data_IF_634491680172
#
_entry.id   IF_634491680172
#
_cell.length_a   1.000
_cell.length_b   1.000
_cell.length_c   1.000
_cell.angle_alpha   90.00
_cell.angle_beta   90.00
_cell.angle_gamma   90.00
#
_symmetry.space_group_name_H-M   'P 1'
#
loop_
_entity.id
_entity.type
_entity.pdbx_description
1 polymer ?
#
# COMPACT_ATOMS: atom_id res chain seq x y z
N UNK A 1 -8.40 -21.79 4.86
CA UNK A 1 -8.48 -20.49 4.61
C UNK A 1 -7.22 -20.33 5.43
N UNK A 2 -6.30 -19.54 4.27
CA UNK A 2 -4.99 -19.15 5.43
C UNK A 2 -4.95 -17.61 5.33
N UNK A 3 -4.26 -17.51 6.40
CA UNK A 3 -4.02 -16.17 7.36
C UNK A 3 -2.72 -16.01 7.33
N UNK A 4 -2.11 -14.19 7.48
CA UNK A 4 -1.38 -14.00 7.53
C UNK A 4 -2.05 -13.60 9.40
N UNK A 5 -0.43 -13.44 10.30
CA UNK A 5 -1.00 -12.66 11.46
C UNK A 5 0.17 -11.89 12.31
N UNK A 6 -0.40 -10.58 12.37
CA UNK A 6 0.38 -9.30 12.57
C UNK A 6 0.02 -9.59 14.66
N UNK A 7 0.41 -9.49 15.41
CA UNK A 7 0.13 -9.52 16.96
C UNK A 7 -1.55 -9.39 16.66
N UNK A 8 -2.41 -10.44 16.51
CA UNK A 8 -3.83 -10.72 16.62
C UNK A 8 -4.31 -10.05 15.44
N UNK A 9 -3.51 -9.65 14.45
CA UNK A 9 -4.46 -8.75 13.13
C UNK A 9 -4.34 -9.94 12.49
N UNK A 10 -5.05 -10.05 12.06
CA UNK A 10 -5.23 -11.32 11.03
C UNK A 10 -5.68 -10.68 9.31
N UNK A 11 -4.69 -11.24 8.55
CA UNK A 11 -5.26 -10.23 7.04
C UNK A 11 -5.39 -12.14 6.59
N UNK A 12 -6.29 -12.08 5.45
CA UNK A 12 -6.99 -13.21 4.88
C UNK A 12 -5.90 -13.48 3.58
N UNK A 13 -5.02 -14.37 3.35
CA UNK A 13 -4.23 -14.68 2.13
C UNK A 13 -5.42 -14.76 1.16
N UNK A 14 -4.82 -14.40 -0.33
CA UNK A 14 -5.62 -14.68 -1.51
C UNK A 14 -5.63 -16.49 -1.99
N UNK A 15 -6.92 -16.76 -2.58
CA UNK A 15 -6.77 -18.15 -2.55
C UNK A 15 -6.32 -18.85 -3.93
N UNK A 16 -5.03 -18.76 -4.29
CA UNK A 16 -4.45 -18.72 -5.16
C UNK A 16 -3.09 -19.83 -4.82
N UNK A 17 -2.98 -20.85 -5.69
CA UNK A 17 -1.79 -21.81 -6.05
C UNK A 17 -1.10 -21.46 -7.25
N UNK A 18 0.43 -21.56 -7.16
CA UNK A 18 1.44 -21.24 -8.44
C UNK A 18 1.69 -22.49 -9.11
N UNK A 19 1.56 -24.18 -8.68
CA UNK A 19 1.11 -24.90 -8.96
C UNK A 19 -0.04 -25.43 -9.83
N UNK A 20 -0.76 -24.54 -9.95
CA UNK A 20 -2.38 -25.33 -10.62
C UNK A 20 -2.59 -23.74 -11.63
N UNK A 21 -1.73 -22.95 -11.56
CA UNK A 21 -2.15 -21.91 -13.00
C UNK A 21 -1.08 -22.27 -14.03
N UNK A 22 -1.86 -21.56 -15.32
CA UNK A 22 -0.73 -21.41 -17.06
C UNK A 22 -0.08 -20.20 -16.56
N UNK A 23 1.32 -20.39 -17.33
CA UNK A 23 1.49 -19.60 -17.16
C UNK A 23 1.81 -18.25 -18.62
N UNK A 24 1.59 -17.17 -18.53
CA UNK A 24 1.73 -16.44 -20.01
C UNK A 24 2.10 -14.96 -19.38
N UNK A 25 2.86 -14.48 -20.79
CA UNK A 25 3.54 -12.88 -20.66
C UNK A 25 2.38 -12.02 -20.62
N UNK A 26 2.43 -10.98 -19.69
CA UNK A 26 1.65 -10.30 -19.42
C UNK A 26 1.36 -9.45 -20.52
N UNK A 27 0.06 -9.33 -20.67
CA UNK A 27 -0.58 -8.28 -21.87
C UNK A 27 -1.51 -6.91 -21.45
N UNK A 28 -1.24 -5.89 -21.10
CA UNK A 28 -2.41 -5.12 -20.42
C UNK A 28 -2.85 -3.93 -21.34
N UNK A 29 -3.84 -4.20 -21.76
CA UNK A 29 -4.16 -2.62 -22.85
C UNK A 29 -5.53 -2.66 -22.46
N UNK A 30 -5.96 -1.47 -22.70
CA UNK A 30 -7.52 -0.78 -22.52
C UNK A 30 -8.12 -1.72 -21.78
N UNK A 31 -9.61 -2.51 -22.11
CA UNK A 31 -10.10 -3.09 -21.04
C UNK A 31 -9.18 -4.55 -20.91
N UNK A 32 -9.17 -4.83 -19.48
CA UNK A 32 -8.42 -6.14 -19.69
C UNK A 32 -9.03 -7.10 -18.52
N UNK A 33 -8.96 -8.10 -18.68
CA UNK A 33 -9.30 -8.90 -17.58
C UNK A 33 -9.09 -10.57 -17.55
N UNK A 34 -8.40 -10.49 -16.43
CA UNK A 34 -7.36 -12.14 -16.76
C UNK A 34 -8.33 -12.79 -15.03
N UNK A 35 -8.41 -14.05 -15.59
CA UNK A 35 -8.60 -15.19 -14.40
C UNK A 35 -7.86 -16.11 -14.33
N UNK A 36 -7.60 -16.71 -13.30
CA UNK A 36 -7.06 -18.14 -12.97
C UNK A 36 -5.66 -17.71 -13.65
N UNK A 37 -5.08 -17.27 -13.97
CA UNK A 37 -3.65 -17.32 -14.58
C UNK A 37 -2.47 -16.67 -13.90
N UNK A 38 -1.59 -17.58 -14.16
CA UNK A 38 -0.33 -16.38 -14.01
C UNK A 38 0.79 -15.87 -14.72
N UNK A 39 0.83 -14.51 -14.88
CA UNK A 39 0.84 -13.92 -15.46
C UNK A 39 2.58 -13.39 -15.47
N UNK A 40 3.30 -13.78 -15.83
CA UNK A 40 5.09 -14.23 -15.58
C UNK A 40 5.80 -12.86 -16.75
N UNK A 41 6.41 -12.06 -16.43
CA UNK A 41 7.06 -11.28 -16.99
C UNK A 41 6.30 -10.17 -17.79
N UNK A 42 7.18 -9.38 -18.50
CA UNK A 42 6.33 -8.36 -19.53
C UNK A 42 6.86 -6.81 -19.22
N UNK A 43 7.01 -6.30 -20.32
CA UNK A 43 7.57 -4.81 -19.82
C UNK A 43 6.08 -4.53 -20.41
N UNK A 44 5.22 -3.97 -19.97
CA UNK A 44 3.68 -3.12 -19.92
C UNK A 44 3.92 -1.68 -19.50
N UNK A 45 5.61 -1.13 -19.80
CA UNK A 45 5.51 0.75 -19.52
C UNK A 45 4.71 1.79 -20.18
N UNK A 46 4.00 2.14 -19.64
CA UNK A 46 3.36 3.08 -19.86
C UNK A 46 1.89 2.76 -20.71
N UNK A 47 1.66 1.52 -19.99
CA UNK A 47 0.04 1.47 -20.11
C UNK A 47 -0.95 1.79 -20.25
N UNK A 48 -2.15 2.09 -20.73
CA UNK A 48 -3.71 2.66 -20.35
C UNK A 48 -4.43 1.73 -20.19
N UNK A 49 -5.24 2.23 -19.29
CA UNK A 49 -6.62 1.30 -19.34
C UNK A 49 -7.44 0.87 -17.81
N UNK A 50 -8.50 -0.20 -17.76
CA UNK A 50 -8.64 -0.38 -16.70
C UNK A 50 -8.85 -2.04 -16.69
N UNK A 51 -9.14 -2.62 -15.59
CA UNK A 51 -9.62 -4.06 -15.65
C UNK A 51 -9.75 -4.48 -14.34
N UNK A 52 -10.24 -5.75 -14.37
CA UNK A 52 -10.03 -6.73 -13.77
C UNK A 52 -9.21 -8.10 -13.41
N UNK A 53 -8.38 -8.30 -12.15
CA UNK A 53 -7.07 -9.40 -12.02
C UNK A 53 -7.73 -10.34 -10.79
N UNK A 54 -8.43 -11.64 -11.15
CA UNK A 54 -8.81 -12.42 -10.22
C UNK A 54 -8.31 -14.15 -10.22
N UNK A 55 -7.68 -14.38 -9.05
CA UNK A 55 -7.38 -15.47 -9.15
C UNK A 55 -6.12 -15.93 -9.61
N UNK A 56 -5.04 -14.96 -9.58
CA UNK A 56 -4.07 -14.57 -10.69
C UNK A 56 -3.12 -14.62 -9.56
N UNK A 57 -1.54 -15.03 -10.19
CA UNK A 57 -0.47 -14.49 -9.62
C UNK A 57 0.72 -13.49 -10.58
N UNK A 58 0.18 -11.97 -10.59
CA UNK A 58 1.59 -11.35 -11.57
C UNK A 58 3.01 -11.43 -10.77
N UNK A 59 3.63 -11.54 -11.76
CA UNK A 59 5.38 -12.29 -11.50
C UNK A 59 6.16 -11.25 -12.08
N UNK A 60 7.16 -10.20 -11.69
CA UNK A 60 8.09 -9.77 -12.61
C UNK A 60 7.48 -9.11 -13.70
N UNK A 61 6.40 -8.33 -13.61
CA UNK A 61 5.66 -7.04 -14.52
C UNK A 61 6.19 -6.25 -14.52
N UNK A 62 6.67 -5.16 -15.32
CA UNK A 62 6.92 -4.05 -15.10
C UNK A 62 5.85 -3.06 -15.78
N UNK A 63 4.57 -2.80 -14.91
CA UNK A 63 3.71 -1.76 -15.11
C UNK A 63 4.47 -0.32 -14.78
N UNK A 64 5.42 0.19 -15.20
CA UNK A 64 6.00 1.75 -15.02
C UNK A 64 5.38 2.54 -15.81
N UNK A 65 4.98 3.51 -15.06
CA UNK A 65 4.13 4.83 -15.76
C UNK A 65 2.95 4.25 -16.46
N UNK A 66 2.43 3.39 -15.73
CA UNK A 66 0.82 2.97 -16.25
C UNK A 66 0.01 3.73 -15.58
N UNK A 67 -0.79 3.61 -16.67
CA UNK A 67 -2.39 4.73 -16.13
C UNK A 67 -3.49 4.01 -16.37
N UNK A 68 -4.12 3.74 -15.01
CA UNK A 68 -4.97 2.85 -14.95
C UNK A 68 -6.13 3.84 -14.33
N UNK A 69 -7.47 3.50 -14.89
CA UNK A 69 -8.27 4.41 -14.66
C UNK A 69 -9.30 3.68 -13.98
N UNK A 70 -9.46 2.31 -13.40
CA UNK A 70 -9.69 1.19 -12.73
C UNK A 70 -8.76 -0.06 -12.38
N UNK A 71 -8.46 -0.27 -11.71
CA UNK A 71 -7.85 -1.64 -11.26
C UNK A 71 -9.07 -2.24 -10.34
N UNK A 72 -9.62 -3.91 -10.47
CA UNK A 72 -9.96 -4.54 -9.14
C UNK A 72 -9.17 -5.62 -8.97
N UNK A 73 -8.43 -6.05 -7.71
CA UNK A 73 -7.77 -7.01 -7.61
C UNK A 73 -8.17 -7.81 -6.82
N UNK A 74 -8.68 -9.60 -6.96
CA UNK A 74 -9.23 -10.05 -6.17
C UNK A 74 -8.53 -11.54 -5.88
N UNK A 75 -8.10 -11.76 -4.63
CA UNK A 75 -7.41 -12.79 -5.10
C UNK A 75 -6.19 -12.98 -5.61
N UNK A 76 -5.79 -12.04 -5.46
CA UNK A 76 -4.60 -11.94 -6.42
C UNK A 76 -3.02 -11.56 -5.49
N UNK A 77 -1.87 -12.24 -6.03
CA UNK A 77 -0.80 -12.07 -5.59
C UNK A 77 0.09 -11.24 -6.66
N UNK A 78 0.64 -10.03 -6.31
CA UNK A 78 1.76 -9.09 -7.31
C UNK A 78 3.05 -9.27 -6.54
N UNK A 79 3.84 -10.13 -7.38
CA UNK A 79 5.41 -10.37 -6.72
C UNK A 79 6.48 -10.07 -7.93
N UNK A 80 6.91 -8.92 -6.71
CA UNK A 80 8.35 -8.34 -7.97
C UNK A 80 7.79 -7.27 -9.16
N UNK A 81 6.70 -6.89 -8.64
CA UNK A 81 6.35 -5.91 -9.75
C UNK A 81 6.17 -4.36 -9.90
N UNK A 82 7.35 -3.84 -10.98
CA UNK A 82 7.48 -2.37 -11.08
C UNK A 82 6.03 -1.70 -11.48
N UNK A 83 5.37 -0.95 -10.40
CA UNK A 83 4.87 0.15 -10.00
C UNK A 83 5.57 1.60 -10.39
N UNK A 84 6.46 1.62 -10.61
CA UNK A 84 7.12 3.06 -10.53
C UNK A 84 6.39 4.06 -11.59
N UNK A 85 6.35 5.42 -11.24
CA UNK A 85 5.36 6.22 -11.85
C UNK A 85 4.26 6.44 -12.43
N UNK A 86 3.69 4.67 -11.64
CA UNK A 86 2.04 4.88 -12.23
C UNK A 86 1.20 5.22 -12.04
N UNK A 87 0.10 5.56 -12.26
CA UNK A 87 -1.02 6.58 -11.80
C UNK A 87 -2.48 5.92 -11.81
N UNK A 88 -2.99 4.82 -10.38
CA UNK A 88 -4.14 4.27 -10.54
C UNK A 88 -5.07 4.78 -9.96
N UNK A 89 -6.19 5.57 -10.53
CA UNK A 89 -7.04 6.67 -10.37
C UNK A 89 -8.44 5.99 -9.40
N UNK A 90 -8.54 4.44 -9.54
CA UNK A 90 -9.64 3.76 -8.64
C UNK A 90 -8.57 1.89 -8.24
N UNK A 91 -8.22 2.10 -7.10
CA UNK A 91 -7.74 1.18 -6.56
C UNK A 91 -9.01 -0.09 -5.58
N UNK A 92 -9.51 -1.69 -5.96
CA UNK A 92 -10.51 -2.37 -5.27
C UNK A 92 -9.71 -3.31 -5.01
N UNK A 93 -9.21 -3.48 -3.85
CA UNK A 93 -8.72 -4.42 -3.51
C UNK A 93 -9.17 -6.27 -2.78
N UNK A 94 -9.16 -6.85 -2.55
CA UNK A 94 -10.05 -7.76 -2.03
C UNK A 94 -9.44 -9.36 -2.06
N UNK A 95 -8.28 -9.84 -0.86
CA UNK A 95 -7.77 -10.81 -0.50
C UNK A 95 -6.13 -10.44 -1.32
N UNK A 96 -5.18 -8.81 -1.09
CA UNK A 96 -4.44 -9.14 -2.08
C UNK A 96 -3.23 -9.07 -1.16
N UNK A 97 -2.06 -9.68 -1.95
CA UNK A 97 -0.91 -9.75 -1.59
C UNK A 97 0.11 -8.94 -2.50
N UNK A 98 1.04 -8.25 -2.02
CA UNK A 98 1.84 -7.16 -2.89
C UNK A 98 3.27 -7.38 -2.10
N UNK A 99 4.26 -7.84 -2.96
CA UNK A 99 5.44 -8.49 -2.32
C UNK A 99 6.17 -8.56 -3.13
N UNK A 100 7.62 -8.03 -2.31
CA UNK A 100 8.68 -7.24 -2.95
C UNK A 100 8.95 -6.13 -4.25
N UNK A 101 7.33 -5.68 -4.61
CA UNK A 101 7.34 -4.30 -5.38
C UNK A 101 8.06 -3.13 -5.39
N UNK A 102 8.15 -2.54 -6.47
CA UNK A 102 8.65 -1.47 -6.49
C UNK A 102 7.49 -0.56 -6.40
N UNK A 103 7.32 0.74 -5.73
CA UNK A 103 6.26 1.53 -5.90
C UNK A 103 6.82 3.22 -6.07
N UNK A 104 8.12 2.90 -6.54
CA UNK A 104 8.43 5.03 -6.47
C UNK A 104 7.70 5.63 -7.32
N UNK A 105 7.42 6.71 -6.72
CA UNK A 105 6.42 7.94 -7.45
C UNK A 105 5.29 7.12 -7.87
N UNK A 106 4.39 5.98 -7.24
CA UNK A 106 3.44 5.92 -7.43
C UNK A 106 2.33 6.33 -7.11
N UNK A 107 1.41 7.14 -7.90
CA UNK A 107 -0.24 7.43 -7.58
C UNK A 107 -1.48 6.37 -7.50
N UNK A 108 -1.58 6.43 -6.25
CA UNK A 108 -2.91 5.67 -6.10
C UNK A 108 -3.71 5.83 -5.12
N UNK A 109 -4.91 5.76 -5.62
CA UNK A 109 -6.19 5.95 -4.93
C UNK A 109 -7.19 4.74 -4.69
N UNK A 110 -6.85 3.95 -3.17
CA UNK A 110 -7.45 2.94 -2.36
C UNK A 110 -8.94 3.39 -2.39
N UNK A 111 -9.89 3.21 -3.49
CA UNK A 111 -11.21 3.13 -3.31
C UNK A 111 -12.20 2.40 -1.84
N UNK A 112 -11.13 0.64 -2.42
CA UNK A 112 -12.07 -0.06 -0.92
C UNK A 112 -10.98 -0.90 -0.98
N UNK A 113 -10.45 -1.93 0.13
CA UNK A 113 -9.89 -2.83 0.72
C UNK A 113 -10.24 -3.69 1.97
N UNK A 114 -10.01 -5.03 1.48
CA UNK A 114 -10.68 -5.74 2.30
C UNK A 114 -9.44 -7.15 2.55
N UNK A 115 -8.73 -7.15 3.04
CA UNK A 115 -7.39 -8.36 3.46
C UNK A 115 -6.68 -8.07 2.18
N UNK A 116 -5.46 -6.76 2.74
CA UNK A 116 -4.71 -5.89 1.82
C UNK A 116 -3.61 -6.63 2.74
N UNK A 117 -2.59 -7.19 2.27
CA UNK A 117 -1.37 -7.71 2.71
C UNK A 117 -0.06 -7.00 1.86
N UNK A 118 0.64 -5.99 2.11
CA UNK A 118 1.49 -5.40 1.16
C UNK A 118 3.37 -5.71 1.93
N UNK A 119 4.33 -6.06 1.27
CA UNK A 119 5.46 -6.29 2.44
C UNK A 119 6.72 -6.14 1.45
N UNK A 120 7.45 -5.82 1.75
CA UNK A 120 9.00 -5.15 1.33
C UNK A 120 8.72 -4.78 0.20
N UNK A 121 8.28 -3.75 0.20
CA UNK A 121 7.46 -2.76 -1.17
C UNK A 121 8.19 -1.53 -0.87
N UNK A 122 8.85 -0.47 -1.69
CA UNK A 122 9.35 0.35 -1.96
C UNK A 122 8.37 2.12 -2.19
N UNK A 123 8.10 2.67 -1.63
CA UNK A 123 6.42 3.86 -1.95
C UNK A 123 7.31 5.23 -2.10
N UNK A 124 8.66 5.10 -2.41
CA UNK A 124 9.57 6.60 -2.34
C UNK A 124 8.68 7.38 -3.22
N UNK A 125 8.55 8.58 -2.73
CA UNK A 125 7.61 9.84 -3.36
C UNK A 125 6.42 9.55 -4.02
N UNK A 126 5.45 8.35 -3.38
CA UNK A 126 4.31 8.23 -4.11
C UNK A 126 2.87 9.03 -3.41
N UNK A 127 1.70 8.98 -3.63
CA UNK A 127 0.10 9.48 -3.67
C UNK A 127 -0.13 8.30 -3.29
N UNK A 128 -0.42 8.29 -1.74
CA UNK A 128 -1.65 7.07 -1.61
C UNK A 128 -3.00 7.37 -0.70
N UNK A 129 -4.13 7.63 -1.64
CA UNK A 129 -5.17 8.48 -1.40
C UNK A 129 -5.95 6.73 -0.43
N UNK A 130 -6.74 7.25 0.53
CA UNK A 130 -7.50 5.94 1.35
C UNK A 130 -8.50 6.50 1.68
N UNK A 131 -9.57 6.10 0.52
CA UNK A 131 -11.55 6.37 1.28
C UNK A 131 -11.72 5.34 1.96
N UNK A 132 -11.57 4.17 2.05
CA UNK A 132 -12.53 2.97 2.80
C UNK A 132 -11.46 1.94 2.98
N UNK A 133 -11.13 0.99 4.19
CA UNK A 133 -10.69 -0.17 4.95
C UNK A 133 -12.02 -0.86 5.38
N UNK A 134 -12.26 -1.65 5.33
CA UNK A 134 -12.82 -2.55 5.58
C UNK A 134 -12.51 -3.97 6.53
N UNK A 135 -11.43 -4.47 6.17
CA UNK A 135 -10.67 -5.40 7.24
C UNK A 135 -9.65 -5.21 6.86
N UNK A 136 -8.81 -5.58 7.88
CA UNK A 136 -7.19 -5.16 7.78
C UNK A 136 -6.20 -4.46 6.52
N UNK A 137 -5.50 -3.43 6.75
CA UNK A 137 -4.95 -3.31 5.59
C UNK A 137 -3.18 -3.72 5.87
N UNK A 138 -2.31 -4.32 5.40
CA UNK A 138 -1.49 -4.09 6.52
C UNK A 138 0.12 -3.96 5.42
N UNK A 139 1.19 -3.05 6.06
CA UNK A 139 2.42 -2.49 5.35
C UNK A 139 3.25 -3.34 6.20
N UNK A 140 4.14 -4.16 6.01
CA UNK A 140 5.73 -4.92 6.25
C UNK A 140 6.41 -4.63 5.88
N UNK A 141 7.82 -4.23 6.71
CA UNK A 141 9.54 -3.83 5.79
C UNK A 141 8.90 -2.70 4.70
N UNK A 142 7.67 -2.02 4.78
CA UNK A 142 7.97 -1.00 3.65
C UNK A 142 8.64 0.43 4.09
N UNK A 143 9.35 1.43 2.96
CA UNK A 143 9.66 2.61 3.01
C UNK A 143 8.80 3.41 2.48
N UNK A 144 8.73 4.72 2.96
CA UNK A 144 7.77 5.40 2.83
C UNK A 144 8.41 6.90 2.90
N UNK A 145 9.62 7.42 1.84
CA UNK A 145 10.68 8.14 1.96
C UNK A 145 9.86 9.49 0.94
N UNK A 146 9.51 10.57 1.39
CA UNK A 146 8.95 11.69 0.64
C UNK A 146 7.38 11.00 0.73
N UNK A 147 6.34 10.08 0.95
CA UNK A 147 5.11 9.87 0.40
C UNK A 147 4.32 10.41 0.80
N UNK A 148 3.20 10.83 0.50
CA UNK A 148 1.90 11.28 0.96
C UNK A 148 1.21 10.40 1.23
N UNK A 149 0.45 10.34 2.45
CA UNK A 149 -0.95 9.42 3.05
C UNK A 149 -1.88 10.50 3.17
N UNK A 150 -2.92 10.11 2.59
CA UNK A 150 -4.36 10.64 3.00
C UNK A 150 -5.81 10.12 2.85
N UNK A 151 -6.49 11.22 3.79
CA UNK A 151 -8.23 10.13 3.53
C UNK A 151 -7.90 9.46 4.70
N UNK A 152 -8.99 8.42 5.13
CA UNK A 152 -9.04 7.56 6.45
C UNK A 152 -8.09 6.73 6.58
N UNK A 153 -7.03 7.04 7.64
CA UNK A 153 -6.36 5.60 7.77
C UNK A 153 -6.28 4.95 8.65
N UNK A 154 -7.72 4.84 8.81
CA UNK A 154 -8.33 4.28 10.14
C UNK A 154 -8.16 2.23 9.47
N UNK A 155 -7.50 1.91 10.81
CA UNK A 155 -7.08 -0.01 10.70
C UNK A 155 -6.12 -0.28 9.87
N UNK A 156 -5.27 0.88 9.54
CA UNK A 156 -4.40 0.81 8.51
C UNK A 156 -3.29 -0.17 9.77
N UNK A 157 -2.09 -0.98 9.70
CA UNK A 157 -1.39 -1.46 10.55
C UNK A 157 0.16 -1.42 9.64
N UNK A 158 1.00 -0.96 9.99
CA UNK A 158 2.64 -0.71 9.64
C UNK A 158 3.08 -1.44 10.66
N UNK A 159 3.92 -2.64 9.78
CA UNK A 159 4.81 -3.35 10.76
C UNK A 159 6.46 -3.12 10.60
N UNK A 160 6.89 -2.60 11.32
CA UNK A 160 8.84 -2.21 10.64
C UNK A 160 9.01 -1.52 9.55
N UNK A 161 8.05 -0.56 9.39
CA UNK A 161 8.17 0.76 8.14
C UNK A 161 9.14 1.47 8.40
N UNK A 162 9.58 2.04 7.53
CA UNK A 162 10.43 3.14 7.88
C UNK A 162 9.51 4.73 6.88
N UNK A 163 9.42 5.72 7.68
CA UNK A 163 9.02 7.01 7.23
C UNK A 163 9.88 7.86 7.75
N UNK A 164 10.20 8.16 6.10
CA UNK A 164 11.31 9.80 5.98
C UNK A 164 10.66 10.50 5.35
N UNK A 165 10.57 11.90 6.30
CA UNK A 165 9.63 13.06 5.60
C UNK A 165 8.24 13.08 4.72
N UNK A 166 7.67 11.80 5.68
CA UNK A 166 6.19 11.46 4.70
C UNK A 166 5.04 12.39 5.20
N UNK A 167 4.48 12.51 4.50
CA UNK A 167 3.08 13.83 4.72
C UNK A 167 1.92 12.84 4.98
N UNK A 168 1.30 12.72 6.22
CA UNK A 168 0.20 12.44 6.55
C UNK A 168 -1.10 13.70 6.45
N UNK A 169 -1.70 13.62 5.62
CA UNK A 169 -3.12 14.74 5.50
C UNK A 169 -4.26 13.41 5.74
N UNK A 170 -4.25 12.63 6.95
CA UNK A 170 -5.51 11.86 7.29
C UNK A 170 -6.82 12.73 7.49
N UNK A 171 -7.86 12.09 6.82
CA UNK A 171 -9.17 12.77 7.95
C UNK A 171 -9.67 11.72 8.85
N UNK A 172 -9.22 10.50 9.21
CA UNK A 172 -9.11 10.07 10.36
C UNK A 172 -7.79 8.86 10.38
N UNK A 173 -7.64 8.51 11.58
CA UNK A 173 -7.01 7.53 11.47
C UNK A 173 -7.00 6.48 12.74
N UNK A 174 -8.35 6.30 13.39
CA UNK A 174 -8.56 5.51 14.21
C UNK A 174 -7.92 3.49 14.30
N UNK A 175 -7.60 3.43 15.05
CA UNK A 175 -6.77 2.23 15.35
C UNK A 175 -5.75 2.27 14.05
N UNK A 176 -6.04 2.83 13.29
CA UNK A 176 -4.12 2.90 12.81
C UNK A 176 -3.00 2.50 13.49
N UNK A 177 -2.29 1.72 13.24
CA UNK A 177 -1.22 0.95 14.24
C UNK A 177 0.17 1.24 13.49
N UNK A 178 0.80 2.07 14.21
CA UNK A 178 2.79 2.50 13.89
C UNK A 178 3.39 2.13 14.78
N UNK A 179 3.00 1.10 15.73
CA UNK A 179 4.10 0.67 17.04
C UNK A 179 4.96 0.06 15.78
N UNK A 180 6.12 -0.27 16.55
CA UNK A 180 7.45 -0.67 15.15
C UNK A 180 8.00 -0.14 14.42
N UNK A 181 7.79 1.06 13.59
CA UNK A 181 7.88 1.34 12.79
C UNK A 181 9.26 2.70 12.93
N UNK A 182 9.73 3.26 12.05
CA UNK A 182 10.42 4.67 12.64
C UNK A 182 9.76 5.58 11.84
N UNK A 183 9.45 7.07 12.44
CA UNK A 183 9.17 7.85 12.19
C UNK A 183 9.92 9.02 12.36
N UNK A 184 10.57 9.75 10.95
CA UNK A 184 11.77 10.59 10.80
C UNK A 184 11.31 11.61 9.91
N UNK A 185 11.41 13.07 10.08
CA UNK A 185 11.07 14.28 9.80
C UNK A 185 9.85 14.11 9.34
N UNK A 186 8.58 13.24 9.54
CA UNK A 186 7.40 13.49 9.36
C UNK A 186 6.20 14.71 9.68
N UNK A 187 5.18 14.55 8.96
CA UNK A 187 4.71 15.79 8.66
C UNK A 187 3.33 15.72 9.07
N UNK A 188 2.11 16.23 9.80
CA UNK A 188 0.73 15.98 9.47
C UNK A 188 0.63 15.22 10.90
N UNK A 189 1.33 15.12 11.72
CA UNK A 189 1.33 14.29 12.78
C UNK A 189 -0.40 14.32 13.72
N UNK A 190 -0.43 15.51 13.60
CA UNK A 190 -1.88 16.16 14.07
C UNK A 190 -3.26 16.32 13.53
N UNK A 191 -3.09 15.08 12.21
CA UNK A 191 -4.42 14.73 11.33
C UNK A 191 -4.54 13.20 12.03
N UNK A 192 -3.38 12.42 12.80
CA UNK A 192 -3.28 11.19 12.98
C UNK A 192 -3.96 10.62 13.89
N UNK A 193 -5.37 11.69 14.54
CA UNK A 193 -6.14 11.03 15.54
C UNK A 193 -7.08 9.89 15.84
N UNK A 194 -6.76 8.72 16.90
CA UNK A 194 -6.87 7.76 16.85
C UNK A 194 -5.72 6.75 16.87
N UNK A 195 -4.47 7.39 16.07
CA UNK A 195 -3.31 6.26 15.92
C UNK A 195 -2.70 5.80 16.94
N UNK A 196 -1.93 4.56 17.22
CA UNK A 196 -1.11 3.79 18.01
C UNK A 196 0.10 4.18 17.96
N UNK A 197 1.00 4.91 18.86
CA UNK A 197 2.30 4.51 18.67
C UNK A 197 3.12 3.98 20.22
N UNK A 198 4.19 3.90 19.83
CA UNK A 198 5.25 3.24 21.46
C UNK A 198 5.54 4.54 22.22
N UNK A 199 5.83 4.75 23.81
CA UNK A 199 6.39 5.48 24.36
C UNK A 199 7.99 6.13 23.53
N UNK A 200 8.69 5.52 22.93
CA UNK A 200 9.70 5.56 22.77
C UNK A 200 9.10 6.21 20.84
N UNK A 201 8.48 5.91 20.54
CA UNK A 201 8.20 7.01 19.39
C UNK A 201 7.42 8.23 19.71
N UNK A 202 6.56 8.37 20.94
CA UNK A 202 6.17 9.36 21.05
C UNK A 202 7.38 10.53 21.97
N UNK A 203 8.18 9.98 22.51
CA UNK A 203 9.49 10.92 22.71
C UNK A 203 10.05 11.23 21.36
N UNK A 204 10.17 10.39 20.44
CA UNK A 204 11.00 10.87 19.49
C UNK A 204 10.45 11.94 18.19
N UNK A 205 9.51 12.04 18.44
CA UNK A 205 8.24 12.82 17.74
C UNK A 205 7.86 14.19 18.28
N UNK A 206 8.00 14.19 19.75
CA UNK A 206 7.60 15.19 20.44
C UNK A 206 7.65 16.72 20.03
N UNK A 207 8.94 16.71 19.45
CA UNK A 207 9.41 18.30 18.73
C UNK A 207 8.64 18.35 17.62
N UNK A 208 8.40 17.61 17.01
CA UNK A 208 7.41 17.70 15.44
C UNK A 208 5.96 17.94 16.04
N UNK A 209 5.32 17.17 16.84
CA UNK A 209 3.78 17.16 17.24
C UNK A 209 3.88 18.71 17.92
N UNK A 210 4.80 19.18 19.18
CA UNK A 210 4.88 20.39 19.41
C UNK A 210 4.98 21.43 18.67
N UNK A 211 5.43 21.46 17.67
CA UNK A 211 5.40 23.01 16.45
C UNK A 211 4.38 22.16 15.33
N UNK A 212 4.05 21.51 15.36
CA UNK A 212 2.38 21.35 14.59
C UNK A 212 1.39 21.36 15.15
N UNK A 213 1.40 21.48 16.45
CA UNK A 213 0.61 22.36 17.45
C UNK A 213 0.57 23.67 18.06
N UNK A 214 1.28 24.38 17.06
CA UNK A 214 1.67 25.90 17.17
C UNK A 214 2.68 26.07 17.98
N UNK A 215 3.05 25.33 18.65
CA UNK A 215 4.47 26.19 19.65
C UNK A 215 5.35 26.14 19.04
N UNK A 216 6.73 27.49 19.60
CA UNK A 216 7.92 27.55 19.08
C UNK A 216 8.53 26.81 19.86
N UNK A 217 9.13 25.85 19.02
CA UNK A 217 10.48 25.11 20.10
C UNK A 217 11.46 25.95 20.45
N UNK A 218 11.75 26.54 21.13
CA UNK A 218 13.14 27.15 21.59
C UNK A 218 14.26 26.80 22.67
N UNK A 219 15.60 27.09 21.81
CA UNK A 219 16.47 26.01 22.56
C UNK A 219 17.18 27.11 23.58
#
# INVERSE_FOLDING_TARGET
MDFRDFDGIKVRRPSVERDGLESEPAVFRGDFEFDSVHLDGGDQDGVRGGGEIAHCLVSDVSLANARLDRLALSDVTLEGVDLSNAAIRELTARRVEILRCRAIGLGVAIASAVDLYVENARFDYASVTVERVKSPVVFSGCSFRETVFSGDLSRLTFVDCEFTDTEFAATGALDCDLRGSRLSGVRGLVTLRGAKITGEQAVSIAGILATESGLSVVG
#
